data_IF_278060219734
#
_entry.id   IF_278060219734
#
_cell.length_a   1.000
_cell.length_b   1.000
_cell.length_c   1.000
_cell.angle_alpha   90.00
_cell.angle_beta   90.00
_cell.angle_gamma   90.00
#
_symmetry.space_group_name_H-M   'P 1'
#
loop_
_entity.id
_entity.type
_entity.pdbx_description
1 polymer ?
#
# COMPACT_ATOMS: atom_id res chain seq x y z
N UNK A 1 16.14 23.70 -6.24
CA UNK A 1 14.68 23.34 -5.53
C UNK A 1 14.83 22.01 -5.00
N UNK A 2 14.74 21.79 -3.04
CA UNK A 2 14.84 20.70 -2.97
C UNK A 2 13.22 19.67 -3.23
N UNK A 3 13.55 18.55 -3.85
CA UNK A 3 12.24 17.85 -4.08
C UNK A 3 12.17 17.00 -2.90
N UNK A 4 11.03 17.02 -2.20
CA UNK A 4 10.35 16.20 -1.06
C UNK A 4 10.76 14.94 -1.35
N UNK A 5 10.93 14.02 -0.49
CA UNK A 5 10.76 12.29 -0.46
C UNK A 5 9.17 12.14 -0.44
N UNK A 6 8.96 10.85 -1.37
CA UNK A 6 7.85 10.38 -2.17
C UNK A 6 7.26 9.81 -0.59
N UNK A 7 6.30 9.69 -0.79
CA UNK A 7 5.29 9.38 0.90
C UNK A 7 4.37 8.20 0.36
N UNK A 8 4.87 7.31 1.02
CA UNK A 8 3.26 5.87 0.80
C UNK A 8 2.83 5.67 2.21
N UNK A 9 1.84 5.01 1.91
CA UNK A 9 1.04 5.03 3.36
C UNK A 9 0.69 3.40 3.02
N UNK A 10 1.52 2.73 4.11
CA UNK A 10 1.10 1.21 4.35
C UNK A 10 0.31 0.89 5.43
N UNK A 11 -0.72 0.11 4.83
CA UNK A 11 -1.68 -1.03 6.10
C UNK A 11 -1.06 -2.38 5.73
N UNK A 12 -0.94 -2.76 6.70
CA UNK A 12 -0.94 -4.06 7.38
C UNK A 12 -1.22 -4.71 8.74
N UNK A 13 -2.04 -5.18 8.84
CA UNK A 13 -2.47 -5.64 10.48
C UNK A 13 -1.33 -6.34 11.28
N UNK A 14 -0.14 -7.03 10.83
CA UNK A 14 0.90 -7.32 11.51
C UNK A 14 2.27 -6.19 11.59
N UNK A 15 2.41 -5.96 12.48
CA UNK A 15 3.02 -4.71 12.70
C UNK A 15 4.57 -5.75 12.47
N UNK A 16 5.05 -6.51 12.50
CA UNK A 16 6.62 -6.95 12.31
C UNK A 16 6.70 -6.61 10.88
N UNK A 17 5.41 -6.76 9.84
CA UNK A 17 5.89 -6.55 8.48
C UNK A 17 5.82 -5.17 8.43
N UNK A 18 4.84 -4.23 8.73
CA UNK A 18 5.32 -2.82 8.91
C UNK A 18 6.37 -2.26 9.24
N UNK A 19 7.21 -3.01 10.52
CA UNK A 19 8.68 -2.64 10.93
C UNK A 19 9.12 -2.62 9.68
N UNK A 20 9.45 -4.03 9.28
CA UNK A 20 9.96 -4.42 7.86
C UNK A 20 9.97 -3.42 6.74
N UNK A 21 8.93 -3.43 6.37
CA UNK A 21 8.76 -2.71 5.66
C UNK A 21 9.20 -1.16 5.39
N UNK A 22 9.03 -0.66 6.66
CA UNK A 22 9.24 0.80 6.82
C UNK A 22 11.07 0.96 6.64
N UNK A 23 11.31 -0.12 7.41
CA UNK A 23 13.15 -0.03 7.27
C UNK A 23 13.50 0.01 6.01
N UNK A 24 13.28 -0.72 4.93
CA UNK A 24 13.77 -1.18 3.58
C UNK A 24 13.24 0.14 2.94
N UNK A 25 12.38 0.37 3.14
CA UNK A 25 11.66 1.22 1.75
C UNK A 25 12.33 2.83 2.41
N UNK A 26 12.19 2.94 3.77
CA UNK A 26 12.58 4.46 4.09
C UNK A 26 14.21 4.34 3.82
N UNK A 27 14.82 3.06 3.90
CA UNK A 27 16.28 3.39 3.51
C UNK A 27 16.50 3.54 2.11
N UNK A 28 15.98 3.51 1.65
CA UNK A 28 15.56 3.60 -0.27
C UNK A 28 15.67 4.83 -0.65
N UNK A 29 15.08 5.79 0.38
CA UNK A 29 14.39 7.42 0.38
C UNK A 29 12.86 8.08 0.61
N UNK A 30 12.41 7.21 0.76
CA UNK A 30 10.82 7.02 0.61
C UNK A 30 10.61 7.57 1.94
N UNK A 31 9.52 7.99 2.51
CA UNK A 31 8.77 8.36 3.70
C UNK A 31 7.64 7.45 3.52
N UNK A 32 7.53 6.66 4.73
CA UNK A 32 6.42 5.73 5.31
C UNK A 32 5.47 5.96 6.38
N UNK A 33 4.11 6.15 5.86
CA UNK A 33 3.57 6.04 7.19
C UNK A 33 2.41 4.58 7.43
N UNK A 34 3.10 4.24 8.41
CA UNK A 34 2.65 3.05 8.55
C UNK A 34 1.26 3.18 9.60
N UNK A 35 0.61 2.15 8.88
CA UNK A 35 -0.85 1.79 9.84
C UNK A 35 -1.16 0.36 10.36
N UNK A 36 -1.49 -0.36 11.41
CA UNK A 36 -1.79 -1.47 11.39
C UNK A 36 -3.67 -1.40 11.44
N UNK A 37 -4.16 -0.09 11.50
CA UNK A 37 -5.90 -0.27 11.47
C UNK A 37 -5.43 0.53 10.26
N UNK A 38 -6.82 -0.21 9.23
CA UNK A 38 -7.10 0.36 8.10
C UNK A 38 -7.95 1.29 8.15
N UNK A 39 -8.78 1.50 9.47
CA UNK A 39 -9.82 2.87 9.51
C UNK A 39 -8.89 3.60 9.62
N UNK A 40 -8.00 3.72 10.76
CA UNK A 40 -7.29 4.90 11.31
C UNK A 40 -6.32 5.41 9.85
N UNK A 41 -5.79 4.00 8.84
CA UNK A 41 -5.07 4.71 7.81
C UNK A 41 -5.87 5.54 6.86
N UNK A 42 -7.17 4.90 6.27
CA UNK A 42 -8.20 6.08 5.99
C UNK A 42 -8.13 7.18 5.91
N UNK A 43 -8.92 7.24 7.69
CA UNK A 43 -8.78 8.89 7.99
C UNK A 43 -7.30 9.54 7.23
N UNK A 44 -6.30 9.04 8.07
CA UNK A 44 -5.03 9.49 7.86
C UNK A 44 -5.30 9.81 6.27
N UNK A 45 -5.31 9.06 5.53
CA UNK A 45 -5.43 9.60 3.95
C UNK A 45 -6.63 10.64 3.63
N UNK A 46 -7.69 10.55 4.06
CA UNK A 46 -8.67 11.61 3.63
C UNK A 46 -8.23 13.20 3.88
N UNK A 47 -7.17 13.22 5.24
CA UNK A 47 -6.86 14.57 5.57
C UNK A 47 -5.37 14.95 5.04
N UNK A 48 -4.37 13.60 4.08
CA UNK A 48 -3.27 14.36 3.95
C UNK A 48 -3.38 13.88 2.43
N UNK A 49 -4.09 13.12 1.89
CA UNK A 49 -3.97 12.26 0.43
C UNK A 49 -3.24 12.78 -0.62
N UNK A 50 -3.32 14.51 -0.25
CA UNK A 50 -2.31 15.18 -2.03
C UNK A 50 -1.08 15.12 -1.25
N UNK A 51 -0.52 14.62 -0.39
CA UNK A 51 1.18 14.36 -0.12
C UNK A 51 1.22 12.69 -0.18
N UNK A 52 0.45 11.75 -0.50
CA UNK A 52 0.73 10.49 -0.42
C UNK A 52 1.15 9.95 -1.75
N UNK A 53 1.75 9.16 -2.39
CA UNK A 53 2.11 9.12 -3.56
C UNK A 53 1.80 7.49 -4.05
N UNK A 54 1.37 6.68 -3.10
CA UNK A 54 1.91 5.15 -3.10
C UNK A 54 0.88 4.68 -2.07
N UNK A 55 0.19 4.14 -1.89
CA UNK A 55 -0.54 3.33 -0.98
C UNK A 55 -0.19 1.62 -1.10
N UNK A 56 0.26 0.90 -0.35
CA UNK A 56 1.01 -0.38 0.07
C UNK A 56 -0.33 -0.86 1.22
N UNK A 57 -0.89 -1.64 0.77
CA UNK A 57 -1.80 -2.90 1.10
C UNK A 57 -1.80 -3.92 1.42
N UNK A 58 -2.26 -4.53 2.27
CA UNK A 58 -2.15 -6.14 2.71
C UNK A 58 -3.68 -6.16 1.98
N UNK A 59 -4.12 -7.41 1.97
CA UNK A 59 -5.80 -7.82 1.23
C UNK A 59 -6.13 -8.27 2.25
N UNK A 60 -5.85 -9.45 3.35
CA UNK A 60 -6.69 -9.07 4.48
C UNK A 60 -6.30 -8.86 5.78
N UNK A 61 -7.24 -8.28 5.94
CA UNK A 61 -7.15 -7.28 7.39
C UNK A 61 -8.27 -7.51 7.97
N UNK A 62 -8.19 -7.12 9.20
CA UNK A 62 -9.07 -7.00 10.02
C UNK A 62 -10.35 -5.82 10.09
N UNK A 63 -11.37 -6.29 9.61
CA UNK A 63 -12.26 -4.48 10.03
C UNK A 63 -12.49 -4.13 8.58
N UNK A 64 -11.96 -4.58 7.49
CA UNK A 64 -12.16 -3.78 6.42
C UNK A 64 -10.43 -4.27 5.78
N UNK A 65 -11.08 -5.30 4.58
CA UNK A 65 -10.37 -6.38 3.62
C UNK A 65 -9.24 -4.63 2.38
N UNK A 66 -8.66 -5.89 2.05
CA UNK A 66 -7.66 -4.48 0.87
C UNK A 66 -8.31 -3.85 -0.04
N UNK A 67 -9.18 -4.65 -0.77
CA UNK A 67 -10.19 -4.07 -1.73
C UNK A 67 -11.06 -3.33 -1.16
N UNK A 68 -11.83 -3.44 0.04
CA UNK A 68 -12.83 -2.48 0.22
C UNK A 68 -11.65 -0.99 0.64
N UNK A 69 -10.63 -0.84 1.33
CA UNK A 69 -9.83 -0.37 1.49
C UNK A 69 -9.48 0.75 0.34
N UNK A 70 -8.75 -0.01 -1.09
CA UNK A 70 -8.45 0.76 -2.17
C UNK A 70 -9.99 1.34 -2.71
N UNK A 71 -11.23 1.13 -2.60
CA UNK A 71 -12.53 1.35 -3.34
C UNK A 71 -12.05 2.61 -2.48
N UNK A 72 -12.16 2.68 -1.56
CA UNK A 72 -11.80 4.11 -0.75
C UNK A 72 -11.31 5.14 -0.83
N UNK A 73 -9.72 4.75 -0.91
CA UNK A 73 -8.89 5.22 -1.14
C UNK A 73 -8.88 6.30 -2.52
N UNK A 74 -9.11 5.37 -3.89
CA UNK A 74 -9.84 5.94 -4.88
C UNK A 74 -10.84 6.82 -5.20
N UNK A 75 -11.99 6.33 -4.13
CA UNK A 75 -12.81 7.17 -3.93
C UNK A 75 -12.57 8.64 -3.54
N UNK A 76 -11.62 8.87 -2.85
CA UNK A 76 -11.05 9.76 -2.11
C UNK A 76 -10.15 10.75 -3.28
N UNK A 77 -9.10 10.37 -3.79
CA UNK A 77 -8.20 10.79 -4.95
C UNK A 77 -8.18 9.23 -5.63
N UNK A 78 -8.70 9.73 -7.22
CA UNK A 78 -8.76 8.22 -8.38
C UNK A 78 -7.31 7.88 -8.77
N UNK A 79 -6.59 8.97 -8.58
CA UNK A 79 -5.43 8.82 -9.17
C UNK A 79 -3.88 8.21 -8.62
N UNK A 80 -4.70 7.66 -7.31
CA UNK A 80 -3.50 7.60 -6.20
C UNK A 80 -2.96 5.97 -6.69
N UNK A 81 -1.78 5.67 -6.51
CA UNK A 81 -0.88 4.04 -6.64
C UNK A 81 -1.27 3.61 -5.51
N UNK A 82 -1.95 2.42 -6.22
CA UNK A 82 -2.10 1.15 -4.72
C UNK A 82 -1.41 0.34 -5.48
N UNK A 83 -0.33 -0.83 -4.73
CA UNK A 83 0.27 -1.99 -4.91
C UNK A 83 -0.48 -3.08 -3.61
N UNK A 84 -1.03 -4.03 -4.11
CA UNK A 84 -1.41 -5.18 -2.67
C UNK A 84 -0.37 -5.74 -2.51
N UNK A 85 0.06 -6.04 -0.95
CA UNK A 85 0.72 -7.41 -0.75
C UNK A 85 0.32 -8.12 -0.13
N UNK A 86 0.33 -9.69 0.00
CA UNK A 86 -0.57 -10.76 0.26
C UNK A 86 0.76 -11.72 0.47
N UNK A 87 0.33 -12.14 1.60
CA UNK A 87 1.31 -13.90 2.15
C UNK A 87 0.32 -14.87 1.29
N UNK A 88 -0.25 -15.09 0.25
CA UNK A 88 -0.64 -16.39 0.30
C UNK A 88 -1.24 -15.97 -1.46
N UNK A 89 -0.90 -16.75 -2.06
CA UNK A 89 -1.30 -16.71 -3.63
C UNK A 89 -2.37 -17.18 -4.14
N UNK A 90 -2.51 -18.00 -3.11
CA UNK A 90 -4.40 -18.22 -3.22
C UNK A 90 -5.59 -16.82 -3.19
N UNK A 91 -4.86 -15.88 -2.91
CA UNK A 91 -5.44 -14.49 -2.88
C UNK A 91 -5.64 -14.18 -4.14
N UNK A 92 -4.57 -14.32 -5.10
CA UNK A 92 -4.51 -13.73 -6.30
C UNK A 92 -5.70 -13.81 -7.27
N UNK A 93 -6.45 -15.22 -7.29
CA UNK A 93 -7.62 -15.11 -8.11
C UNK A 93 -8.44 -14.53 -7.25
N UNK A 94 -8.59 -13.95 -6.24
CA UNK A 94 -9.48 -12.75 -5.89
C UNK A 94 -9.63 -11.67 -6.02
N UNK A 95 -7.98 -11.15 -6.42
CA UNK A 95 -7.22 -10.02 -7.12
C UNK A 95 -7.69 -9.49 -8.71
N UNK A 96 -7.76 -10.69 -9.28
CA UNK A 96 -8.39 -10.39 -10.62
C UNK A 96 -9.74 -10.12 -10.24
N UNK A 97 -10.67 -10.88 -9.55
CA UNK A 97 -12.05 -10.25 -9.87
C UNK A 97 -12.32 -9.04 -8.97
N UNK A 98 -11.20 -7.91 -8.57
CA UNK A 98 -11.54 -6.74 -7.79
C UNK A 98 -10.99 -6.10 -8.94
N UNK A 99 -9.60 -6.48 -10.11
CA UNK A 99 -8.91 -5.39 -10.86
C UNK A 99 -10.15 -4.49 -11.87
N UNK A 100 -11.52 -5.37 -12.18
CA UNK A 100 -12.18 -4.44 -12.61
C UNK A 100 -13.15 -3.35 -12.31
N UNK A 101 -13.12 -3.53 -10.89
CA UNK A 101 -13.76 -2.38 -10.33
C UNK A 101 -12.55 -1.45 -9.72
N UNK A 102 -11.50 -1.67 -9.47
CA UNK A 102 -10.41 -1.12 -8.87
C UNK A 102 -9.10 -1.25 -9.94
N UNK A 103 -8.92 0.25 -10.08
CA UNK A 103 -7.14 0.12 -10.76
C UNK A 103 -6.10 -0.11 -9.63
N UNK A 104 -5.63 -1.35 -9.88
CA UNK A 104 -4.20 -1.71 -9.11
C UNK A 104 -3.15 -1.79 -9.67
N UNK A 105 -2.36 -0.89 -9.20
CA UNK A 105 -0.74 -1.03 -10.01
C UNK A 105 0.04 -1.69 -9.56
N UNK A 106 -0.28 -2.53 -8.55
CA UNK A 106 0.92 -4.36 -8.59
C UNK A 106 0.41 -4.61 -7.36
N UNK A 107 0.72 -5.96 -7.62
CA UNK A 107 1.09 -6.91 -6.25
C UNK A 107 2.02 -7.33 -6.10
N UNK A 108 2.33 -7.96 -5.06
CA UNK A 108 3.57 -8.92 -4.64
C UNK A 108 2.78 -9.88 -3.41
N UNK A 109 3.73 -10.75 -3.11
CA UNK A 109 3.59 -11.58 -2.26
C UNK A 109 4.67 -11.43 -0.90
N UNK A 110 4.46 -11.64 0.18
CA UNK A 110 4.88 -11.59 1.21
C UNK A 110 5.40 -13.20 1.88
N UNK A 111 6.44 -13.30 2.33
CA UNK A 111 7.63 -11.87 2.68
C UNK A 111 8.37 -12.04 1.60
N UNK A 112 7.51 -11.96 0.61
CA UNK A 112 9.08 -11.87 -0.89
C UNK A 112 9.69 -10.78 -0.35
N UNK A 113 11.23 -10.84 -1.75
CA UNK A 113 12.22 -9.88 -1.52
C UNK A 113 11.89 -8.70 -1.25
N UNK A 114 12.27 -7.72 0.07
CA UNK A 114 12.18 -6.56 0.21
C UNK A 114 12.60 -5.38 -0.87
N UNK A 115 14.00 -6.08 -1.26
CA UNK A 115 14.71 -5.64 -2.54
C UNK A 115 13.69 -5.77 -3.74
N UNK A 116 12.74 -6.36 -3.92
CA UNK A 116 11.81 -6.75 -5.19
C UNK A 116 10.32 -5.76 -4.96
N UNK A 117 10.62 -5.35 -3.43
CA UNK A 117 9.61 -4.20 -3.58
C UNK A 117 9.51 -3.23 -3.81
N UNK A 118 11.02 -2.62 -3.14
CA UNK A 118 11.54 -1.24 -3.68
C UNK A 118 11.57 -1.17 -4.95
N UNK A 119 12.12 -2.38 -5.90
CA UNK A 119 12.14 -1.90 -7.36
C UNK A 119 10.81 -1.89 -7.89
N UNK A 120 9.48 -2.55 -7.39
CA UNK A 120 8.35 -2.38 -7.92
C UNK A 120 7.58 -1.07 -7.70
N UNK A 121 8.19 -0.02 -6.17
CA UNK A 121 7.55 0.86 -5.95
C UNK A 121 8.35 2.23 -6.95
N UNK A 122 9.56 1.69 -7.07
CA UNK A 122 10.32 2.90 -7.91
C UNK A 122 9.83 3.04 -9.23
N UNK A 123 9.17 1.16 -9.68
CA UNK A 123 8.65 1.51 -11.33
C UNK A 123 7.81 1.99 -11.21
N UNK A 124 6.61 2.20 -10.48
CA UNK A 124 5.45 3.18 -10.10
C UNK A 124 5.57 4.39 -9.93
N UNK A 125 6.30 4.95 -9.10
CA UNK A 125 6.20 6.14 -8.88
C UNK A 125 7.60 6.94 -9.14
#
# INVERSE_FOLDING_TARGET
>A
MLRKRRSILLVDDELDIIKSVERWVEAAGFKVYGFADPIQALEYFQNYSDGIDLVLSDIRMRKMNGHEFAKKVKAIRSETKIIFMTALETDLPELSKTLPSVRIDGFMLKPGSLENLVDTIKKII
#
